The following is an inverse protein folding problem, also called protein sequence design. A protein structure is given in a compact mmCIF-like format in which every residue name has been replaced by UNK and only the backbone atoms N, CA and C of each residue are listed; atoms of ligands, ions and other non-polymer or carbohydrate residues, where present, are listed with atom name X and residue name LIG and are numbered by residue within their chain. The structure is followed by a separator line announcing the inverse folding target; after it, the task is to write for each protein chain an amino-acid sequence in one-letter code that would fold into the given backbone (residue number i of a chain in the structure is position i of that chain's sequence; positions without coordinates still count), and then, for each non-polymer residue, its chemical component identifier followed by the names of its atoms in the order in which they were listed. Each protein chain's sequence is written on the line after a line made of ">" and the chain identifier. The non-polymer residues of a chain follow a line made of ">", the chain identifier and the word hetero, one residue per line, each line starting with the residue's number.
data_IF_336269512715
#
_entry.id   IF_336269512715
#
_cell.length_a   1.000
_cell.length_b   1.000
_cell.length_c   1.000
_cell.angle_alpha   90.00
_cell.angle_beta   90.00
_cell.angle_gamma   90.00
#
_symmetry.space_group_name_H-M   'P 1'
#
loop_
_entity.id
_entity.type
_entity.pdbx_description
1 polymer ?
#
# COMPACT_ATOMS: atom_id res chain seq x y z
N UNK A 1 -12.53 -1.91 16.51
CA UNK A 1 -11.14 -2.40 16.33
C UNK A 1 -10.22 -1.11 15.66
N UNK A 2 -9.49 -0.11 16.11
CA UNK A 2 -9.22 1.34 15.71
C UNK A 2 -8.30 0.91 14.36
N UNK A 3 -8.35 1.52 13.41
CA UNK A 3 -7.02 1.18 12.15
C UNK A 3 -6.71 2.39 12.18
N UNK A 4 -5.04 2.44 12.01
CA UNK A 4 -4.57 3.86 12.17
C UNK A 4 -3.42 3.66 10.32
N UNK A 5 -4.08 4.72 9.69
CA UNK A 5 -3.26 4.40 8.68
C UNK A 5 -2.33 5.76 7.98
N UNK A 6 -1.45 5.08 6.92
CA UNK A 6 -0.20 6.13 7.15
C UNK A 6 0.25 6.02 5.38
N UNK A 7 1.04 6.82 4.99
CA UNK A 7 1.57 6.34 3.45
C UNK A 7 2.63 7.58 2.87
N UNK A 8 3.69 7.35 2.73
CA UNK A 8 4.29 8.62 1.53
C UNK A 8 4.90 9.38 2.98
N UNK A 9 5.45 8.70 3.59
CA UNK A 9 6.76 9.11 4.29
C UNK A 9 8.05 9.46 3.61
N UNK A 10 8.37 8.67 2.77
CA UNK A 10 9.72 9.30 1.82
C UNK A 10 10.77 9.36 2.38
N UNK A 11 10.76 8.20 3.75
CA UNK A 11 12.01 7.78 4.64
C UNK A 11 11.99 9.12 5.32
N UNK A 12 10.92 10.24 5.70
CA UNK A 12 10.70 10.48 7.04
C UNK A 12 9.77 10.32 8.12
N UNK A 13 10.11 8.56 8.14
CA UNK A 13 8.72 8.30 9.11
C UNK A 13 8.95 8.33 10.41
N UNK A 14 10.03 8.54 10.88
CA UNK A 14 10.66 8.95 12.42
C UNK A 14 10.17 10.52 12.87
N UNK A 15 9.42 11.66 12.13
CA UNK A 15 9.07 12.19 12.23
C UNK A 15 7.74 12.66 12.21
N UNK A 16 6.94 11.29 11.93
CA UNK A 16 5.48 11.11 11.66
C UNK A 16 5.03 10.85 13.67
N UNK A 17 4.15 11.23 14.08
CA UNK A 17 3.33 11.15 15.47
C UNK A 17 2.15 9.44 14.75
N UNK A 18 2.20 8.95 15.34
CA UNK A 18 1.78 7.67 14.82
C UNK A 18 0.80 7.42 16.61
N UNK A 19 -0.48 7.48 15.78
CA UNK A 19 -1.91 7.07 16.89
C UNK A 19 -1.76 5.98 17.66
N UNK A 20 -2.09 5.70 18.78
CA UNK A 20 -2.32 4.39 19.58
C UNK A 20 -3.55 3.85 18.63
N UNK A 21 -3.99 2.42 18.08
CA UNK A 21 -4.60 2.20 17.42
C UNK A 21 -4.39 0.27 17.56
N UNK A 22 -5.25 -0.46 17.04
CA UNK A 22 -5.06 -2.22 17.20
C UNK A 22 -4.35 -2.58 15.87
N UNK A 23 -4.58 -1.62 15.04
CA UNK A 23 -3.96 -2.12 13.65
C UNK A 23 -3.19 -0.78 12.73
N UNK A 24 -2.15 -0.93 12.25
CA UNK A 24 -1.28 0.44 11.53
C UNK A 24 -1.54 -0.64 10.01
N UNK A 25 -1.50 0.42 9.81
CA UNK A 25 -1.72 0.46 7.55
C UNK A 25 -0.62 1.53 7.00
N UNK A 26 0.04 0.84 6.50
CA UNK A 26 1.11 1.45 5.63
C UNK A 26 0.77 1.70 3.92
N UNK A 27 0.37 2.29 3.28
CA UNK A 27 -0.17 2.35 1.83
C UNK A 27 0.99 2.87 1.08
N UNK A 28 2.53 2.89 1.54
CA UNK A 28 3.14 2.35 0.57
C UNK A 28 4.31 4.14 0.39
N UNK A 29 5.37 4.19 -0.47
CA UNK A 29 6.48 4.85 -0.26
C UNK A 29 6.91 5.46 0.86
N UNK A 30 7.31 3.99 1.29
CA UNK A 30 8.49 4.01 2.73
C UNK A 30 9.53 4.63 2.02
N UNK A 31 9.88 4.93 0.94
CA UNK A 31 11.66 5.46 0.58
C UNK A 31 11.48 6.37 -0.66
N UNK A 32 12.14 6.74 -0.59
CA UNK A 32 12.42 7.93 -2.38
C UNK A 32 13.37 7.86 -3.03
N UNK A 33 13.81 6.62 -3.80
CA UNK A 33 14.02 5.95 -4.45
C UNK A 33 15.17 5.02 -4.09
N UNK A 34 15.62 4.96 -2.68
CA UNK A 34 16.78 4.72 -2.22
C UNK A 34 17.52 3.29 -2.74
N UNK A 35 18.88 3.23 -2.59
CA UNK A 35 19.78 1.89 -2.98
C UNK A 35 20.11 1.47 -2.59
N UNK A 36 20.00 2.06 -1.14
CA UNK A 36 20.57 1.40 0.44
C UNK A 36 19.92 0.63 1.18
N UNK A 37 19.81 -0.68 1.55
CA UNK A 37 18.72 -1.66 2.09
C UNK A 37 18.85 -1.54 3.45
N UNK A 38 19.55 -0.49 4.22
CA UNK A 38 19.67 -0.31 5.81
C UNK A 38 18.25 0.66 6.00
N UNK A 39 17.91 1.23 4.64
CA UNK A 39 16.74 1.82 5.04
C UNK A 39 15.57 0.84 4.98
N UNK A 40 15.38 0.25 5.00
CA UNK A 40 14.20 -0.86 4.95
C UNK A 40 14.68 -1.17 6.55
N UNK A 41 15.48 -1.64 6.92
CA UNK A 41 15.80 -1.97 8.07
C UNK A 41 15.34 -0.81 9.39
N UNK A 42 15.57 0.06 9.10
CA UNK A 42 15.54 1.38 9.73
C UNK A 42 13.66 1.64 10.09
N UNK A 43 13.19 1.15 8.82
CA UNK A 43 11.67 1.34 8.70
C UNK A 43 11.42 -0.12 9.60
N UNK A 44 11.88 -0.78 9.25
CA UNK A 44 10.70 -1.83 9.89
C UNK A 44 11.44 -1.79 11.89
N UNK A 45 12.88 -1.47 11.87
CA UNK A 45 12.88 -0.98 13.19
C UNK A 45 11.83 0.22 14.11
N UNK A 46 11.82 1.15 13.09
CA UNK A 46 10.48 2.22 13.31
C UNK A 46 9.31 1.14 13.67
N UNK A 47 8.63 0.63 12.67
CA UNK A 47 7.36 -0.03 13.06
C UNK A 47 7.42 -0.98 14.38
N UNK A 48 8.29 -1.55 14.45
CA UNK A 48 8.71 -2.50 15.72
C UNK A 48 8.36 -1.77 17.47
N UNK A 49 8.64 -0.18 17.03
CA UNK A 49 8.50 0.21 18.28
C UNK A 49 6.92 0.76 18.73
N UNK A 50 5.72 0.32 17.95
CA UNK A 50 4.52 0.55 18.30
C UNK A 50 4.26 -0.41 18.66
N UNK A 51 2.82 -0.19 19.34
CA UNK A 51 2.12 -1.40 20.22
C UNK A 51 1.35 -1.90 19.34
N UNK A 52 1.02 -1.53 18.29
CA UNK A 52 -0.20 -1.92 17.59
C UNK A 52 -0.11 -3.75 17.27
N UNK A 53 -1.09 -4.19 17.62
CA UNK A 53 -1.05 -5.26 17.60
C UNK A 53 -0.85 -5.97 16.01
N UNK A 54 -1.47 -5.29 15.20
CA UNK A 54 -1.20 -6.09 13.99
C UNK A 54 -0.97 -4.78 12.77
N UNK A 55 0.37 -5.15 11.74
CA UNK A 55 0.85 -4.27 11.02
C UNK A 55 0.65 -4.81 9.91
N UNK A 56 0.14 -3.72 8.76
CA UNK A 56 0.56 -4.28 7.54
C UNK A 56 0.77 -3.45 6.64
N UNK A 57 1.95 -3.79 5.75
CA UNK A 57 2.61 -2.86 4.74
C UNK A 57 2.32 -3.21 3.70
N UNK A 58 1.94 -2.09 2.15
CA UNK A 58 2.27 -2.44 0.88
C UNK A 58 3.57 -1.57 0.53
N UNK A 59 4.46 -1.69 -0.65
CA UNK A 59 5.31 -1.12 -1.51
C UNK A 59 4.16 0.38 -1.81
N UNK A 60 5.34 1.10 -2.26
CA UNK A 60 4.71 2.12 -3.54
C UNK A 60 5.36 2.18 -4.58
N UNK A 61 5.37 3.06 -5.72
CA UNK A 61 6.33 3.27 -6.74
C UNK A 61 7.83 3.83 -6.37
N UNK A 62 8.10 5.14 -5.06
CA UNK A 62 9.22 4.79 -5.16
C UNK A 62 10.32 3.54 -4.20
N UNK A 63 9.83 3.03 -3.80
CA UNK A 63 10.14 1.34 -2.80
C UNK A 63 11.15 0.40 -3.82
N UNK A 64 12.09 1.12 -5.17
CA UNK A 64 12.34 0.11 -5.68
C UNK A 64 13.35 -0.75 -5.25
N UNK A 65 13.63 -0.68 -3.74
CA UNK A 65 14.46 -1.94 -3.10
C UNK A 65 12.99 -3.08 -3.02
N UNK A 66 12.25 -3.00 -2.62
CA UNK A 66 10.93 -3.64 -2.64
C UNK A 66 10.62 -5.11 -3.66
N UNK A 67 11.41 -4.82 -4.79
CA UNK A 67 11.39 -5.21 -5.87
C UNK A 67 11.90 -6.89 -5.78
N UNK A 68 12.76 -6.46 -5.02
CA UNK A 68 13.90 -7.63 -4.80
C UNK A 68 13.18 -8.40 -3.40
N UNK A 69 13.33 -9.91 -3.66
CA UNK A 69 12.80 -10.69 -2.48
C UNK A 69 13.91 -10.53 -1.38
N UNK A 70 14.65 -10.45 -1.36
CA UNK A 70 16.05 -10.51 -0.70
C UNK A 70 15.80 -9.45 0.71
N UNK A 71 15.77 -7.91 -0.15
CA UNK A 71 14.64 -6.85 0.39
C UNK A 71 14.04 -6.99 1.38
N UNK A 72 12.88 -8.01 0.88
CA UNK A 72 11.09 -8.04 1.64
C UNK A 72 11.61 -8.71 2.45
N UNK A 73 12.79 -9.57 2.82
CA UNK A 73 12.87 -10.47 4.48
C UNK A 73 13.06 -9.44 5.46
N UNK A 74 13.78 -8.16 4.90
CA UNK A 74 13.65 -6.66 6.08
C UNK A 74 13.02 -6.71 6.73
N UNK A 75 11.66 -7.03 5.80
CA UNK A 75 10.45 -6.34 6.81
C UNK A 75 9.82 -7.51 7.56
N UNK A 76 9.94 -7.61 9.14
CA UNK A 76 10.07 -8.65 10.21
C UNK A 76 8.55 -8.16 10.84
N UNK A 77 8.47 -7.11 11.22
CA UNK A 77 7.55 -6.36 11.97
C UNK A 77 6.12 -6.56 11.88
N UNK A 78 6.00 -6.45 10.35
CA UNK A 78 4.83 -6.36 9.42
C UNK A 78 4.30 -7.40 8.54
N UNK A 79 3.08 -7.17 8.37
CA UNK A 79 2.81 -8.30 6.93
C UNK A 79 3.16 -7.54 5.84
N UNK A 80 3.96 -7.99 4.98
CA UNK A 80 4.30 -6.86 3.82
C UNK A 80 3.53 -7.98 2.29
N UNK A 81 2.53 -6.89 1.96
CA UNK A 81 1.96 -7.35 0.88
C UNK A 81 1.95 -7.25 -0.50
N UNK A 82 2.25 -7.60 -1.24
CA UNK A 82 2.58 -7.65 -2.69
C UNK A 82 1.52 -8.20 -3.35
N UNK A 83 0.39 -7.40 -3.96
CA UNK A 83 -0.88 -8.62 -4.47
C UNK A 83 -0.36 -9.80 -3.92
N UNK A 84 -1.27 -10.37 -2.59
CA UNK A 84 -1.21 -11.39 -1.65
C UNK A 84 -2.07 -10.60 -0.50
N UNK A 85 -2.08 -11.60 0.17
CA UNK A 85 -3.68 -11.30 1.32
C UNK A 85 -3.41 -11.66 2.39
N UNK A 86 -3.77 -11.70 3.63
CA UNK A 86 -3.39 -11.70 4.75
C UNK A 86 -4.75 -11.81 5.95
N UNK A 87 -4.96 -12.86 6.59
CA UNK A 87 -6.33 -12.69 7.52
C UNK A 87 -6.03 -12.42 8.97
N UNK A 88 -6.52 -11.46 9.62
CA UNK A 88 -6.03 -10.92 11.02
C UNK A 88 -7.27 -10.67 11.84
N UNK A 89 -7.03 -11.08 12.72
CA UNK A 89 -8.40 -10.53 13.81
C UNK A 89 -10.14 -11.39 12.69
N UNK A 90 -10.00 -12.08 12.18
CA UNK A 90 -11.56 -12.35 10.75
C UNK A 90 -11.43 -11.04 10.17
N UNK A 91 -10.36 -10.97 9.64
CA UNK A 91 -11.04 -9.78 8.99
C UNK A 91 -9.58 -10.04 7.66
N UNK A 92 -10.31 -10.30 6.37
CA UNK A 92 -9.37 -10.53 5.20
C UNK A 92 -8.81 -9.27 4.05
N UNK A 93 -7.63 -9.37 4.67
CA UNK A 93 -6.91 -7.39 3.70
C UNK A 93 -5.92 -8.49 3.21
N UNK A 94 -6.35 -8.00 1.74
CA UNK A 94 -5.49 -7.72 0.14
C UNK A 94 -4.71 -6.37 -0.04
N UNK A 95 -3.25 -6.22 -0.53
CA UNK A 95 -2.67 -5.73 -0.58
C UNK A 95 -1.62 -5.60 -1.95
N UNK A 96 -1.66 -4.80 -2.59
CA UNK A 96 -1.36 -4.28 -3.83
C UNK A 96 -0.74 -3.24 -4.55
N UNK A 97 0.76 -3.46 -4.59
CA UNK A 97 1.48 -1.88 -5.09
C UNK A 97 1.22 -1.27 -6.20
N UNK A 98 0.89 -2.28 -6.78
CA UNK A 98 0.66 -2.07 -8.78
C UNK A 98 0.64 -0.71 -9.01
N UNK A 99 0.62 -0.03 -10.09
CA UNK A 99 0.65 1.27 -10.14
C UNK A 99 0.21 1.81 -12.11
N UNK A 100 -0.57 2.10 -12.34
CA UNK A 100 -0.71 2.60 -13.91
C UNK A 100 0.41 3.79 -14.28
N UNK A 101 1.66 3.56 -13.43
CA UNK A 101 2.52 4.44 -14.05
C UNK A 101 3.57 4.01 -15.22
N UNK A 102 4.14 4.89 -15.98
CA UNK A 102 4.85 4.22 -17.28
C UNK A 102 6.41 3.89 -16.36
N UNK A 103 6.76 4.35 -15.06
CA UNK A 103 8.01 4.05 -14.53
C UNK A 103 7.83 4.08 -12.76
N UNK A 104 8.88 3.83 -12.35
CA UNK A 104 9.24 3.20 -10.56
C UNK A 104 8.74 1.55 -10.21
N UNK A 105 8.98 1.90 -8.94
CA UNK A 105 8.54 0.22 -8.85
C UNK A 105 6.97 0.02 -9.30
N UNK A 106 7.07 -1.28 -9.34
CA UNK A 106 5.56 -1.95 -9.19
C UNK A 106 4.98 -1.28 -10.08
N UNK A 107 5.58 -0.56 -11.71
CA UNK A 107 4.48 0.19 -12.87
C UNK A 107 4.15 -0.98 -13.78
N UNK A 108 3.22 -1.07 -14.24
CA UNK A 108 2.37 -1.92 -15.09
C UNK A 108 1.59 -0.70 -15.84
N UNK A 109 2.09 -0.45 -17.10
CA UNK A 109 1.43 0.75 -17.72
C UNK A 109 0.31 -0.33 -18.60
N UNK A 110 0.39 -1.18 -18.90
CA UNK A 110 -0.96 -1.52 -19.59
C UNK A 110 -1.87 -1.94 -18.60
N UNK A 111 -2.85 -1.17 -19.55
CA UNK A 111 -4.38 -1.63 -18.96
C UNK A 111 -5.20 -3.32 -18.60
N UNK A 112 -4.64 -3.79 -19.35
CA UNK A 112 -4.97 -5.49 -19.73
C UNK A 112 -4.26 -5.99 -18.49
N UNK A 113 -2.88 -5.97 -18.33
CA UNK A 113 -1.88 -6.49 -17.57
C UNK A 113 -2.23 -6.28 -16.25
N UNK A 114 -2.85 -4.91 -15.83
CA UNK A 114 -3.40 -4.37 -14.64
C UNK A 114 -4.36 -4.91 -14.39
N UNK A 115 -5.35 -5.34 -15.16
CA UNK A 115 -6.85 -6.11 -14.85
C UNK A 115 -6.72 -7.53 -14.69
N UNK A 116 -5.74 -8.22 -14.90
CA UNK A 116 -5.47 -9.53 -14.76
C UNK A 116 -5.03 -9.32 -13.47
N UNK A 117 -3.76 -8.26 -12.42
CA UNK A 117 -3.82 -8.23 -11.66
C UNK A 117 -4.71 -8.09 -10.43
N UNK A 118 -5.38 -7.31 -10.91
CA UNK A 118 -6.81 -6.34 -10.13
C UNK A 118 -7.98 -8.07 -10.20
N UNK A 119 -7.77 -9.36 -10.77
CA UNK A 119 -8.72 -10.10 -10.84
C UNK A 119 -8.33 -10.94 -9.62
N UNK A 120 -7.02 -10.99 -9.36
CA UNK A 120 -6.40 -11.90 -8.44
C UNK A 120 -6.99 -11.31 -6.88
N UNK A 121 -7.95 -10.17 -6.76
CA UNK A 121 -8.10 -9.79 -5.87
C UNK A 121 -9.38 -10.43 -4.80
N UNK A 122 -9.40 -11.36 -3.95
CA UNK A 122 -10.36 -12.16 -3.87
C UNK A 122 -11.54 -11.20 -3.60
N UNK A 123 -13.19 -12.31 -4.14
CA UNK A 123 -14.56 -11.72 -3.78
C UNK A 123 -14.78 -10.91 -2.59
N UNK A 124 -14.40 -11.86 -1.49
CA UNK A 124 -14.48 -11.42 -0.28
C UNK A 124 -13.27 -10.80 0.69
N UNK A 125 -12.90 -10.22 0.07
CA UNK A 125 -11.81 -9.03 0.75
C UNK A 125 -12.19 -8.11 1.58
N UNK A 126 -12.63 -8.31 2.91
CA UNK A 126 -13.14 -7.10 3.56
C UNK A 126 -12.25 -5.87 3.64
N UNK A 127 -10.93 -5.68 3.79
CA UNK A 127 -10.07 -4.71 3.70
C UNK A 127 -9.18 -4.57 2.26
N UNK A 128 -9.33 -3.58 1.28
CA UNK A 128 -8.13 -3.59 0.33
C UNK A 128 -7.05 -2.16 0.42
N UNK A 129 -5.78 -2.68 0.44
CA UNK A 129 -4.97 -1.74 0.26
C UNK A 129 -4.36 -1.72 -1.02
N UNK A 130 -4.25 -0.24 -1.32
CA UNK A 130 -3.84 0.13 -2.54
C UNK A 130 -3.05 1.23 -2.78
N UNK A 131 -1.95 1.05 -3.78
CA UNK A 131 -1.13 2.65 -3.22
C UNK A 131 -1.30 3.22 -4.07
N UNK A 132 -2.79 3.35 -5.69
CA UNK A 132 -3.12 4.41 -6.40
C UNK A 132 -4.25 4.25 -6.01
N UNK A 133 -5.49 5.55 -5.79
CA UNK A 133 -6.87 5.26 -5.22
C UNK A 133 -7.38 4.67 -7.03
N UNK A 134 -8.54 4.23 -6.71
CA UNK A 134 -9.81 4.01 -7.67
C UNK A 134 -10.13 5.23 -8.61
N UNK A 135 -10.05 4.75 -10.13
CA UNK A 135 -11.09 6.38 -10.46
C UNK A 135 -12.18 6.85 -9.74
N UNK A 136 -11.79 8.22 -9.92
CA UNK A 136 -13.15 8.88 -9.21
C UNK A 136 -13.89 8.71 -8.15
N UNK A 137 -12.57 8.10 -7.39
CA UNK A 137 -12.80 7.86 -5.70
C UNK A 137 -11.69 8.52 -4.81
N UNK A 138 -12.22 9.60 -4.40
CA UNK A 138 -10.39 10.42 -3.64
C UNK A 138 -9.19 10.77 -4.53
N UNK A 139 -9.02 10.44 -5.77
CA UNK A 139 -8.62 10.91 -6.74
C UNK A 139 -8.02 12.20 -7.30
N UNK A 140 -8.64 13.25 -6.64
CA UNK A 140 -8.17 14.60 -7.20
C UNK A 140 -6.75 15.05 -7.03
N UNK A 141 -6.03 15.70 -7.47
CA UNK A 141 -4.96 15.95 -7.20
C UNK A 141 -4.91 17.43 -6.86
N UNK A 142 -4.52 17.81 -5.76
CA UNK A 142 -4.42 19.34 -5.74
C UNK A 142 -4.10 20.38 -6.03
N UNK A 143 -3.39 20.19 -6.96
CA UNK A 143 -2.58 20.51 -8.34
C UNK A 143 -3.18 21.60 -9.43
N UNK A 144 -3.64 19.98 -10.33
CA UNK A 144 -4.34 20.16 -11.37
C UNK A 144 -5.46 20.13 -11.29
N UNK A 145 -6.58 19.63 -10.33
CA UNK A 145 -7.94 19.03 -10.45
C UNK A 145 -8.02 18.00 -11.49
N UNK A 146 -6.54 17.23 -11.62
CA UNK A 146 -6.61 15.74 -12.41
C UNK A 146 -6.99 14.93 -11.51
N UNK A 147 -7.71 14.15 -12.32
CA UNK A 147 -8.33 12.51 -11.44
C UNK A 147 -6.72 11.88 -12.15
N UNK A 148 -6.60 11.11 -11.07
CA UNK A 148 -4.76 10.34 -10.82
C UNK A 148 -5.43 8.93 -11.20
N UNK A 149 -6.60 8.66 -10.73
CA UNK A 149 -7.07 7.07 -10.14
C UNK A 149 -7.09 6.04 -11.23
N UNK A 150 -7.08 5.00 -10.81
CA UNK A 150 -7.03 3.51 -12.09
C UNK A 150 -8.65 3.20 -12.33
N UNK A 151 -9.00 3.83 -13.29
CA UNK A 151 -10.37 3.00 -14.65
C UNK A 151 -10.52 1.01 -13.68
N UNK A 152 -9.61 0.28 -14.25
CA UNK A 152 -9.68 -0.60 -13.61
C UNK A 152 -9.44 -1.38 -12.35
N UNK A 153 -9.13 -0.56 -11.59
CA UNK A 153 -9.33 -0.71 -10.25
C UNK A 153 -10.98 -1.03 -9.60
N UNK A 154 -10.91 0.97 -10.31
CA UNK A 154 -12.32 0.86 -9.79
C UNK A 154 -13.23 -0.13 -10.13
N UNK A 155 -13.36 -0.44 -11.33
CA UNK A 155 -13.95 -1.49 -11.91
C UNK A 155 -14.25 -2.57 -11.11
N UNK A 156 -12.82 -3.48 -10.42
CA UNK A 156 -12.56 -4.26 -9.40
C UNK A 156 -13.03 -4.58 -8.05
N UNK A 157 -12.32 -2.87 -7.63
CA UNK A 157 -13.67 -2.32 -6.16
C UNK A 157 -15.13 -2.76 -6.43
N UNK A 158 -15.73 -1.93 -7.05
CA UNK A 158 -17.30 -2.01 -7.12
C UNK A 158 -17.64 -3.72 -7.42
N UNK A 159 -16.65 -4.66 -7.98
CA UNK A 159 -17.05 -6.05 -7.92
C UNK A 159 -17.00 -6.85 -6.38
N UNK A 160 -15.69 -6.03 -5.81
CA UNK A 160 -15.52 -6.88 -4.57
C UNK A 160 -16.12 -5.92 -3.03
N UNK A 161 -16.65 -4.88 -3.47
CA UNK A 161 -17.08 -3.89 -2.54
C UNK A 161 -16.54 -4.42 -0.74
N UNK A 162 -15.42 -4.42 -0.95
CA UNK A 162 -14.73 -3.99 0.54
C UNK A 162 -15.60 -3.38 1.41
N UNK A 163 -15.48 -3.40 2.99
CA UNK A 163 -16.08 -2.60 4.04
C UNK A 163 -15.16 -1.75 3.79
N UNK A 164 -13.82 -1.46 4.07
CA UNK A 164 -13.05 -0.47 3.90
C UNK A 164 -11.96 -0.15 2.79
N UNK A 165 -11.32 0.44 2.04
CA UNK A 165 -10.53 0.79 1.30
C UNK A 165 -9.72 1.82 1.51
N UNK A 166 -8.20 1.39 1.73
CA UNK A 166 -7.02 2.52 1.95
C UNK A 166 -6.26 2.21 0.98
N UNK A 167 -5.63 3.87 0.66
CA UNK A 167 -5.09 3.95 -0.46
C UNK A 167 -4.61 5.51 -0.08
N UNK A 168 -3.35 5.56 -0.86
CA UNK A 168 -2.41 6.81 -1.38
C UNK A 168 -3.48 7.95 -1.79
N UNK A 169 -4.05 9.33 -0.45
CA UNK A 169 -4.41 10.44 -1.46
C UNK A 169 -3.52 11.30 -1.46
N UNK A 170 -3.41 11.34 -2.79
CA UNK A 170 -2.34 12.54 -3.52
C UNK A 170 -1.99 14.04 -2.76
N UNK A 171 -1.04 14.19 -1.95
CA UNK A 171 -0.83 15.57 -1.54
C UNK A 171 -0.64 16.52 -2.68
#
# INVERSE_FOLDING_TARGET
>A
MEIICLSDTHKLHRDVRVPDGDMLIYAGDITFFSRRPSVLTDFNDWLGQFPHLYKVVIPGNHDTLLQDEANRRKITNAHLLINSGVEVNGLKIWGTPTTGLTSGAFAVPDDIARTEIWALIPADTDILVTHIPPARILDGTPRTAEHAGCESLRNSYRRIRPQATRFRARS
#
